data_IF_325167597796
#
_entry.id   IF_325167597796
#
_cell.length_a   1.000
_cell.length_b   1.000
_cell.length_c   1.000
_cell.angle_alpha   90.00
_cell.angle_beta   90.00
_cell.angle_gamma   90.00
#
_symmetry.space_group_name_H-M   'P 1'
#
loop_
_entity.id
_entity.type
_entity.pdbx_description
1 polymer ?
#
# COMPACT_ATOMS: atom_id res chain seq x y z
N UNK A 1 0.09 -5.74 2.49
CA UNK A 1 -0.12 -5.50 1.75
C UNK A 1 0.51 -4.99 0.68
N UNK A 2 1.58 -4.19 1.64
CA UNK A 2 2.96 -3.14 0.97
C UNK A 2 3.73 -4.47 -0.71
N UNK A 3 4.04 -5.68 0.26
CA UNK A 3 4.79 -6.44 -0.30
C UNK A 3 4.60 -7.04 -1.57
N UNK A 4 3.20 -7.04 -1.57
CA UNK A 4 2.03 -7.50 -3.13
C UNK A 4 2.35 -6.72 -4.00
N UNK A 5 2.03 -4.98 -3.14
CA UNK A 5 2.11 -4.19 -4.75
C UNK A 5 3.66 -4.05 -4.86
N UNK A 6 4.25 -4.07 -4.35
CA UNK A 6 6.28 -3.74 -4.55
C UNK A 6 6.39 -4.62 -5.33
N UNK A 7 5.68 -6.00 -5.65
CA UNK A 7 6.76 -7.35 -6.03
C UNK A 7 7.87 -7.58 -5.45
N UNK A 8 8.59 -6.94 -4.22
CA UNK A 8 10.03 -6.88 -3.18
C UNK A 8 9.70 -7.50 -1.79
N UNK A 9 10.64 -8.13 -1.35
CA UNK A 9 10.70 -8.76 -0.32
C UNK A 9 10.52 -7.40 0.77
N UNK A 10 9.82 -7.21 2.06
CA UNK A 10 10.29 -6.16 2.83
C UNK A 10 11.65 -6.29 3.49
N UNK A 11 12.64 -4.97 3.37
CA UNK A 11 13.90 -5.42 3.68
C UNK A 11 14.28 -5.99 5.08
N UNK A 12 14.78 -7.15 5.26
CA UNK A 12 14.95 -7.68 6.25
C UNK A 12 16.50 -7.41 7.03
N UNK A 13 17.05 -6.14 7.38
CA UNK A 13 18.19 -5.93 7.58
C UNK A 13 17.49 -5.60 9.76
N UNK A 14 17.07 -6.84 10.23
CA UNK A 14 17.30 -7.35 11.72
C UNK A 14 16.19 -6.57 12.63
N UNK A 15 16.12 -5.45 12.00
CA UNK A 15 15.14 -4.25 12.87
C UNK A 15 14.78 -3.38 12.74
N UNK A 16 14.13 -2.98 11.64
CA UNK A 16 12.77 -2.24 11.08
C UNK A 16 12.40 -2.73 10.03
N UNK A 17 11.46 -3.32 10.14
CA UNK A 17 10.37 -3.84 9.61
C UNK A 17 9.35 -2.03 8.99
N UNK A 18 9.76 -1.14 9.18
CA UNK A 18 9.57 0.35 9.00
C UNK A 18 10.11 1.03 7.44
N UNK A 19 11.48 -0.19 6.92
CA UNK A 19 11.90 0.54 5.68
C UNK A 19 10.80 0.47 4.75
N UNK A 20 10.26 -0.68 4.21
CA UNK A 20 9.42 -0.27 3.27
C UNK A 20 8.44 0.26 3.48
N UNK A 21 7.35 0.65 4.42
CA UNK A 21 6.33 1.95 5.06
C UNK A 21 6.63 3.13 4.77
N UNK A 22 8.01 3.34 5.02
CA UNK A 22 8.19 4.52 5.66
C UNK A 22 8.71 5.28 4.13
N UNK A 23 9.52 3.89 3.59
CA UNK A 23 9.97 4.49 2.27
C UNK A 23 8.79 5.04 1.40
N UNK A 24 7.88 4.16 1.26
CA UNK A 24 6.38 3.97 0.28
C UNK A 24 5.86 5.59 0.77
N UNK A 25 6.04 5.95 2.22
CA UNK A 25 5.27 7.13 2.48
C UNK A 25 6.16 7.88 2.61
N UNK A 26 7.84 8.14 2.44
CA UNK A 26 8.20 9.16 1.87
C UNK A 26 8.09 9.52 0.60
N UNK A 27 7.84 8.55 -0.34
CA UNK A 27 7.70 8.88 -1.85
C UNK A 27 6.18 9.68 -1.95
N UNK A 28 5.15 8.91 -1.34
CA UNK A 28 4.15 9.68 -1.68
C UNK A 28 3.95 10.60 -1.45
N UNK A 29 4.37 11.29 0.45
CA UNK A 29 4.20 12.42 0.61
C UNK A 29 4.97 13.44 -0.26
N UNK A 30 5.58 13.05 -1.04
CA UNK A 30 6.62 14.23 -2.07
C UNK A 30 5.92 13.90 -3.12
N UNK A 31 5.29 12.91 -3.55
CA UNK A 31 4.53 13.34 -4.93
C UNK A 31 5.45 12.40 -6.00
N UNK A 32 6.65 11.44 -5.68
CA UNK A 32 7.99 11.17 -6.13
C UNK A 32 6.76 9.70 -6.91
N UNK A 33 6.97 9.59 -8.26
CA UNK A 33 6.90 7.95 -8.81
C UNK A 33 6.44 6.82 -8.30
N UNK A 34 5.21 6.08 -8.02
CA UNK A 34 5.82 4.51 -7.14
C UNK A 34 6.10 3.51 -8.55
N UNK A 35 7.03 2.92 -8.31
CA UNK A 35 7.37 1.45 -9.12
C UNK A 35 6.19 0.52 -8.41
N UNK A 36 5.37 0.07 -9.01
CA UNK A 36 4.98 -1.43 -8.55
C UNK A 36 5.08 -2.59 -9.16
N UNK A 37 5.62 -3.19 -8.66
CA UNK A 37 5.83 -4.81 -8.70
C UNK A 37 4.79 -5.80 -9.38
N UNK A 38 5.46 -6.62 -10.56
CA UNK A 38 4.16 -7.36 -10.95
C UNK A 38 3.70 -6.90 -12.48
N UNK A 39 2.93 -7.51 -13.41
CA UNK A 39 2.76 -7.23 -14.32
C UNK A 39 1.24 -6.75 -14.01
N UNK A 40 1.25 -5.35 -14.59
CA UNK A 40 0.07 -4.36 -14.38
C UNK A 40 -1.29 -4.60 -15.19
N UNK A 41 -1.37 -6.04 -15.68
CA UNK A 41 -2.57 -6.55 -16.31
C UNK A 41 -3.61 -6.07 -15.85
N UNK A 42 -3.63 -7.12 -14.40
CA UNK A 42 -4.42 -7.08 -13.91
C UNK A 42 -5.01 -6.05 -12.57
N UNK A 43 -4.76 -5.07 -12.88
CA UNK A 43 -4.95 -3.56 -11.76
C UNK A 43 -4.50 -2.81 -12.46
N UNK A 44 -5.36 -1.16 -12.70
CA UNK A 44 -4.82 -0.62 -13.07
C UNK A 44 -4.26 0.77 -12.20
N UNK A 45 -3.13 1.82 -12.91
CA UNK A 45 -2.47 2.23 -12.09
C UNK A 45 -3.02 3.16 -11.43
N UNK A 46 -4.46 3.51 -11.18
CA UNK A 46 -5.28 4.33 -10.38
C UNK A 46 -5.80 3.41 -8.85
N UNK A 47 -5.76 1.79 -9.32
CA UNK A 47 -6.32 1.00 -8.32
C UNK A 47 -5.29 1.01 -7.59
N UNK A 48 -3.84 0.34 -8.28
CA UNK A 48 -2.50 0.16 -7.41
C UNK A 48 -2.46 1.72 -6.63
N UNK A 49 -2.74 2.72 -6.78
CA UNK A 49 -2.57 3.87 -6.01
C UNK A 49 -3.19 4.16 -5.04
N UNK A 50 -4.84 3.26 -4.93
CA UNK A 50 -5.74 3.47 -3.73
C UNK A 50 -5.83 2.75 -3.02
N UNK A 51 -4.64 1.40 -3.76
CA UNK A 51 -4.61 0.12 -2.74
C UNK A 51 -2.94 0.72 -2.17
N UNK A 52 -2.08 1.32 -2.38
CA UNK A 52 -0.99 1.45 -1.34
C UNK A 52 -1.92 2.89 -0.58
N UNK A 53 -2.45 3.78 -1.02
CA UNK A 53 -3.13 4.53 0.46
C UNK A 53 -3.77 3.84 1.24
N UNK A 54 -4.50 2.68 0.93
CA UNK A 54 -4.94 1.93 2.00
C UNK A 54 -3.98 1.38 2.68
N UNK A 55 -2.93 0.56 2.05
CA UNK A 55 -1.98 0.15 2.75
C UNK A 55 -0.84 0.68 3.87
N UNK A 56 -0.99 2.07 3.46
CA UNK A 56 -0.28 3.09 4.28
C UNK A 56 -1.24 3.56 5.51
N UNK A 57 -2.14 3.67 5.28
CA UNK A 57 -3.09 3.88 6.72
C UNK A 57 -3.50 2.83 7.43
N UNK A 58 -3.21 1.41 6.78
CA UNK A 58 -3.27 0.38 7.79
C UNK A 58 -1.62 0.37 8.83
N UNK A 59 -0.87 1.10 8.18
CA UNK A 59 0.46 0.71 8.75
C UNK A 59 0.79 1.94 9.90
N UNK A 60 0.02 3.12 9.98
CA UNK A 60 -0.08 4.22 10.69
C UNK A 60 0.66 4.02 12.18
N UNK A 61 1.17 4.37 12.99
CA UNK A 61 1.81 4.34 14.03
C UNK A 61 1.12 4.05 15.35
N UNK A 62 0.04 5.39 15.49
CA UNK A 62 -0.90 5.15 16.20
C UNK A 62 -2.30 4.01 15.84
N UNK A 63 -2.78 3.80 16.71
CA UNK A 63 -3.69 2.36 16.90
C UNK A 63 -4.96 3.19 16.30
N UNK A 64 -5.69 4.75 16.63
CA UNK A 64 -6.59 5.36 16.36
C UNK A 64 -6.87 5.77 14.84
N UNK A 65 -5.47 6.00 14.18
CA UNK A 65 -5.08 5.92 12.98
C UNK A 65 -5.03 4.82 11.85
N UNK A 66 -5.27 3.91 12.63
CA UNK A 66 -5.83 2.33 11.67
C UNK A 66 -6.64 1.98 11.57
N UNK A 67 -7.66 1.92 10.31
CA UNK A 67 -8.68 1.16 9.73
C UNK A 67 -9.14 0.25 10.69
N UNK A 68 -10.20 -0.39 10.92
CA UNK A 68 -10.73 -1.66 11.30
C UNK A 68 -10.54 -2.81 10.43
N UNK A 69 -10.56 -4.16 10.61
CA UNK A 69 -9.97 -4.93 9.36
C UNK A 69 -10.95 -5.16 8.78
N UNK A 70 -12.16 -4.95 9.44
CA UNK A 70 -13.33 -5.04 8.47
C UNK A 70 -13.85 -3.86 7.46
N UNK A 71 -13.39 -2.81 7.22
CA UNK A 71 -13.09 -1.77 7.00
C UNK A 71 -12.24 -1.80 5.87
N UNK A 72 -11.07 -2.08 5.95
CA UNK A 72 -10.09 -2.48 5.44
C UNK A 72 -10.66 -3.40 4.00
N UNK A 73 -11.62 -4.43 4.08
CA UNK A 73 -11.73 -5.60 3.58
C UNK A 73 -13.02 -4.99 2.75
N UNK A 74 -13.61 -4.62 2.97
CA UNK A 74 -14.52 -3.80 2.15
C UNK A 74 -13.90 -2.94 1.59
N UNK A 75 -12.99 -1.99 1.80
CA UNK A 75 -11.90 -0.96 0.91
C UNK A 75 -11.34 -1.95 -0.32
N UNK A 76 -11.21 -2.73 -0.13
CA UNK A 76 -10.38 -3.40 -0.84
C UNK A 76 -11.37 -4.11 -2.09
N UNK A 77 -12.52 -4.43 -1.44
CA UNK A 77 -13.39 -4.86 -2.61
C UNK A 77 -14.17 -3.93 -3.89
N UNK A 78 -14.03 -2.53 -2.80
CA UNK A 78 -14.83 -1.14 -3.84
C UNK A 78 -13.16 -1.26 -4.73
N UNK A 79 -11.88 -0.88 -4.30
CA UNK A 79 -11.08 -0.67 -5.16
C UNK A 79 -10.80 -1.50 -6.14
N UNK A 80 -11.06 -3.08 -6.19
CA UNK A 80 -11.46 -4.27 -6.98
C UNK A 80 -12.41 -3.71 -7.99
N UNK A 81 -13.22 -3.73 -7.11
CA UNK A 81 -15.07 -3.19 -8.19
C UNK A 81 -14.62 -1.74 -9.05
N UNK A 82 -13.69 -0.41 -8.71
CA UNK A 82 -13.27 0.44 -8.86
C UNK A 82 -12.79 0.20 -10.76
N UNK A 83 -13.43 0.09 -11.35
CA UNK A 83 -13.40 0.24 -12.89
C UNK A 83 -14.02 1.47 -13.45
N UNK A 84 -13.64 2.61 -14.58
CA UNK A 84 -14.09 3.74 -14.87
C UNK A 84 -15.31 3.65 -15.10
#
# INVERSE_FOLDING_TARGET
>A
MLVLLMGRRPAMLETDHYHIYRYMKYLRERGEPIEFGGDSNDMRPGQMTMFLDLALRCCEKRNEDRPKMISVAKEIKLIEQASP
#
